data_IF_881340257107
#
_entry.id   IF_881340257107
#
_cell.length_a   1.000
_cell.length_b   1.000
_cell.length_c   1.000
_cell.angle_alpha   90.00
_cell.angle_beta   90.00
_cell.angle_gamma   90.00
#
_symmetry.space_group_name_H-M   'P 1'
#
loop_
_entity.id
_entity.type
_entity.pdbx_description
1 polymer ?
#
# COMPACT_ATOMS: atom_id res chain seq x y z
N UNK A 1 -4.89 16.37 17.76
CA UNK A 1 -4.64 17.11 16.80
C UNK A 1 -5.82 16.77 16.06
N UNK A 2 -7.06 18.12 15.46
CA UNK A 2 -7.87 17.67 14.45
C UNK A 2 -7.34 17.97 12.93
N UNK A 3 -6.19 17.17 12.55
CA UNK A 3 -5.78 17.60 11.32
C UNK A 3 -6.58 16.92 9.96
N UNK A 4 -7.37 16.43 10.27
CA UNK A 4 -7.87 15.44 9.34
C UNK A 4 -9.18 15.99 8.69
N UNK A 5 -9.77 16.82 9.61
CA UNK A 5 -11.40 17.27 9.13
C UNK A 5 -11.44 18.86 7.92
N UNK A 6 -10.37 19.37 7.39
CA UNK A 6 -10.38 20.49 6.56
C UNK A 6 -9.42 20.09 5.33
N UNK A 7 -8.75 18.98 4.84
CA UNK A 7 -8.23 19.12 3.75
C UNK A 7 -9.41 18.74 2.40
N UNK A 8 -9.40 20.10 1.25
CA UNK A 8 -10.15 20.31 0.42
C UNK A 8 -9.40 19.25 -0.66
N UNK A 9 -8.17 18.73 -1.08
CA UNK A 9 -8.24 17.50 -1.66
C UNK A 9 -8.18 16.03 -0.88
N UNK A 10 -8.94 16.07 0.20
CA UNK A 10 -8.98 14.58 0.52
C UNK A 10 -10.75 14.28 0.26
N UNK A 11 -10.70 13.94 -1.21
CA UNK A 11 -12.07 13.37 -1.27
C UNK A 11 -13.02 12.70 0.09
N UNK A 12 -13.96 13.08 0.45
CA UNK A 12 -14.43 12.33 1.57
C UNK A 12 -15.49 11.35 1.40
N UNK A 13 -15.44 10.77 -0.57
CA UNK A 13 -16.63 9.92 -0.55
C UNK A 13 -15.51 8.83 -0.85
N UNK A 14 -16.08 7.50 -0.01
CA UNK A 14 -15.47 6.18 -0.33
C UNK A 14 -15.05 5.44 -1.57
N UNK A 15 -13.83 5.15 -2.02
CA UNK A 15 -13.86 4.42 -3.40
C UNK A 15 -14.19 2.99 -3.15
N UNK A 16 -14.61 2.35 -3.95
CA UNK A 16 -15.24 1.10 -4.21
C UNK A 16 -13.94 0.41 -4.63
N UNK A 17 -13.84 -0.96 -4.47
CA UNK A 17 -12.71 -2.18 -5.19
C UNK A 17 -13.04 -2.06 -6.79
N UNK A 18 -14.45 -2.01 -7.10
CA UNK A 18 -15.29 -2.06 -8.89
C UNK A 18 -15.41 -0.75 -8.98
N UNK A 19 -14.63 0.51 -8.29
CA UNK A 19 -14.65 1.68 -8.98
C UNK A 19 -13.28 1.70 -10.38
N UNK A 20 -13.93 1.79 -11.60
CA UNK A 20 -12.87 2.02 -12.57
C UNK A 20 -12.28 3.00 -12.20
N UNK A 21 -10.80 3.16 -12.33
CA UNK A 21 -9.64 3.75 -12.19
C UNK A 21 -9.28 4.09 -13.45
N UNK A 22 -8.80 5.29 -13.94
CA UNK A 22 -7.93 5.71 -15.35
C UNK A 22 -6.56 5.68 -15.26
N UNK A 23 -6.17 5.21 -16.03
CA UNK A 23 -4.21 4.59 -16.41
C UNK A 23 -3.29 5.62 -15.86
N UNK A 24 -3.46 6.98 -15.76
CA UNK A 24 -3.11 8.06 -14.93
C UNK A 24 -2.90 8.20 -13.74
N UNK A 25 -4.19 7.80 -13.05
CA UNK A 25 -4.09 7.44 -11.46
C UNK A 25 -3.43 6.07 -11.01
N UNK A 26 -3.47 5.07 -11.85
CA UNK A 26 -2.62 3.87 -11.68
C UNK A 26 -1.22 4.08 -11.66
N UNK A 27 -0.51 4.92 -12.62
CA UNK A 27 1.05 5.03 -12.88
C UNK A 27 1.14 6.01 -12.17
N UNK A 28 0.54 7.14 -11.57
CA UNK A 28 0.51 7.91 -10.21
C UNK A 28 0.86 6.92 -8.85
N UNK A 29 0.34 5.87 -8.57
CA UNK A 29 0.31 5.60 -7.59
C UNK A 29 1.96 4.48 -7.51
N UNK A 30 1.91 3.73 -8.99
CA UNK A 30 2.79 3.43 -9.32
C UNK A 30 4.03 3.74 -9.02
N UNK A 31 3.77 5.39 -9.81
CA UNK A 31 5.45 6.15 -9.55
C UNK A 31 5.64 6.24 -8.03
N UNK A 32 4.73 6.77 -7.51
CA UNK A 32 5.04 7.11 -5.86
C UNK A 32 5.09 5.68 -5.11
N UNK A 33 5.07 4.99 -5.17
CA UNK A 33 5.22 3.60 -4.69
C UNK A 33 7.17 3.30 -5.03
N UNK A 34 7.29 3.25 -6.35
CA UNK A 34 8.48 3.47 -7.13
C UNK A 34 9.20 4.58 -5.96
N UNK A 35 9.13 5.53 -6.03
CA UNK A 35 10.06 6.86 -5.47
C UNK A 35 10.52 6.41 -3.70
N UNK A 36 9.18 6.14 -2.91
CA UNK A 36 8.74 5.29 -1.74
C UNK A 36 10.14 4.55 -1.58
N UNK A 37 10.66 3.13 -3.07
CA UNK A 37 11.12 1.67 -2.97
C UNK A 37 12.54 2.51 -2.88
N UNK A 38 12.87 3.11 -4.33
CA UNK A 38 13.88 3.71 -4.23
C UNK A 38 14.82 4.45 -3.16
N UNK A 39 13.86 5.55 -2.70
CA UNK A 39 14.64 6.41 -1.62
C UNK A 39 15.39 5.25 -0.77
N UNK A 40 14.76 3.94 -0.01
CA UNK A 40 14.64 3.43 1.22
C UNK A 40 14.92 1.58 0.76
N UNK A 41 15.54 1.97 -0.12
CA UNK A 41 16.21 0.14 -0.57
C UNK A 41 17.21 -0.14 0.38
N UNK A 42 18.20 1.40 0.55
CA UNK A 42 18.93 0.91 1.80
C UNK A 42 18.64 0.58 3.17
N UNK A 43 17.60 1.39 3.47
CA UNK A 43 16.92 1.24 5.25
C UNK A 43 17.36 -0.10 5.44
N UNK A 44 17.48 -0.21 6.41
CA UNK A 44 17.80 -1.05 7.87
C UNK A 44 16.52 -0.70 8.51
N UNK A 45 16.12 -1.95 9.31
CA UNK A 45 15.18 -1.73 10.44
C UNK A 45 15.68 -1.29 11.45
N UNK A 46 16.43 -0.27 11.66
CA UNK A 46 17.43 0.53 12.45
C UNK A 46 15.88 1.46 13.43
N UNK A 47 15.73 1.69 14.56
CA UNK A 47 14.86 1.87 14.86
C UNK A 47 13.99 3.72 14.97
N UNK A 48 15.54 4.34 14.80
CA UNK A 48 15.58 5.85 14.47
C UNK A 48 14.94 6.37 13.34
N UNK A 49 14.48 5.20 12.24
CA UNK A 49 13.84 5.96 11.31
C UNK A 49 12.28 5.04 10.84
N UNK A 50 11.58 6.07 11.58
CA UNK A 50 10.13 4.96 11.31
C UNK A 50 9.16 5.82 10.47
N UNK A 51 8.64 4.75 9.04
CA UNK A 51 7.78 4.98 8.37
C UNK A 51 6.97 6.55 8.04
N UNK A 52 6.35 6.73 9.41
CA UNK A 52 5.49 7.39 9.85
C UNK A 52 6.46 9.10 9.70
N UNK A 53 7.42 9.00 9.60
CA UNK A 53 8.61 10.03 9.21
C UNK A 53 9.03 10.55 7.94
N UNK A 54 8.31 9.46 7.29
CA UNK A 54 8.82 9.33 5.67
C UNK A 54 8.25 10.59 4.97
N UNK A 55 8.60 12.01 4.34
CA UNK A 55 7.89 11.93 3.30
C UNK A 55 7.02 11.66 2.19
N UNK A 56 8.30 10.72 1.52
CA UNK A 56 7.81 9.45 0.48
C UNK A 56 7.02 8.57 0.80
N UNK A 57 6.80 8.44 2.40
CA UNK A 57 5.46 7.89 2.59
C UNK A 57 4.10 8.13 2.69
N UNK A 58 4.43 9.60 2.96
CA UNK A 58 3.19 10.09 3.42
C UNK A 58 2.74 10.64 1.79
N UNK A 59 3.30 10.73 1.21
CA UNK A 59 3.44 10.90 -0.66
C UNK A 59 2.57 9.82 -0.86
N UNK A 60 2.64 8.73 -0.97
CA UNK A 60 2.49 7.53 -1.30
C UNK A 60 0.68 7.10 -0.84
N UNK A 61 0.95 7.29 0.74
CA UNK A 61 -0.25 7.12 1.41
C UNK A 61 -1.10 8.19 0.48
N UNK A 62 -1.02 9.18 0.70
CA UNK A 62 -1.88 10.35 -0.14
C UNK A 62 -2.23 10.57 -1.60
N UNK A 63 -1.55 9.91 -2.35
CA UNK A 63 -1.74 9.11 -3.67
C UNK A 63 -2.55 7.94 -3.59
N UNK A 64 -2.79 6.81 -3.13
CA UNK A 64 -3.46 5.47 -2.86
C UNK A 64 -4.78 6.17 -2.29
N UNK A 65 -5.21 7.16 -1.57
CA UNK A 65 -6.34 7.59 -0.90
C UNK A 65 -6.85 8.25 -2.15
N UNK A 66 -6.13 9.09 -3.13
CA UNK A 66 -6.66 9.98 -3.93
C UNK A 66 -7.10 9.34 -5.23
N UNK A 67 -6.50 8.31 -5.38
CA UNK A 67 -6.59 6.93 -6.70
C UNK A 67 -7.51 6.47 -6.44
N UNK A 68 -7.68 6.35 -5.24
CA UNK A 68 -8.75 4.75 -4.87
C UNK A 68 -8.11 3.49 -4.77
N UNK A 69 -6.71 3.77 -4.42
CA UNK A 69 -5.60 2.39 -4.18
C UNK A 69 -6.50 1.71 -2.05
N UNK A 70 -7.25 2.70 -1.65
CA UNK A 70 -7.81 2.62 -0.79
C UNK A 70 -9.11 2.91 -0.19
N UNK A 71 -9.59 1.30 -0.35
CA UNK A 71 -11.22 1.63 -0.94
C UNK A 71 -12.39 0.96 0.52
N UNK A 72 -13.58 1.26 0.58
CA UNK A 72 -14.57 1.18 1.83
C UNK A 72 -14.21 -0.26 2.19
N UNK A 73 -14.97 -1.01 0.77
CA UNK A 73 -14.91 -2.68 0.23
C UNK A 73 -13.76 -3.57 0.62
N UNK A 74 -12.84 -2.33 0.65
CA UNK A 74 -11.16 -3.12 0.37
C UNK A 74 -11.05 -4.10 1.25
N UNK A 75 -11.58 -4.34 2.56
CA UNK A 75 -10.87 -5.27 3.40
C UNK A 75 -12.30 -6.28 3.33
N UNK A 76 -13.90 -6.26 2.45
CA UNK A 76 -14.50 -7.38 2.76
C UNK A 76 -13.62 -8.72 1.86
N UNK A 77 -13.99 -9.44 2.57
CA UNK A 77 -12.89 -10.73 2.88
C UNK A 77 -11.72 -10.71 3.11
N UNK A 78 -10.80 -9.81 3.32
CA UNK A 78 -9.78 -9.76 3.56
C UNK A 78 -9.06 -10.51 4.96
N UNK A 79 -10.27 -11.10 6.00
CA UNK A 79 -10.09 -11.21 7.05
C UNK A 79 -11.11 -12.45 7.45
N UNK A 80 -11.36 -12.89 6.11
CA UNK A 80 -12.06 -14.47 6.21
C UNK A 80 -11.64 -15.67 6.33
N UNK A 81 -11.17 -16.03 7.57
CA UNK A 81 -9.96 -17.16 7.26
C UNK A 81 -10.25 -18.59 6.33
N UNK A 82 -11.15 -18.70 6.26
CA UNK A 82 -11.88 -19.74 5.05
C UNK A 82 -11.43 -19.31 4.31
N UNK A 83 -11.24 -18.41 3.78
CA UNK A 83 -10.17 -17.73 2.39
C UNK A 83 -8.71 -17.40 3.11
N UNK A 84 -7.91 -17.66 1.82
CA UNK A 84 -6.94 -17.31 1.82
C UNK A 84 -6.20 -16.18 2.67
N UNK A 85 -5.88 -16.38 4.21
CA UNK A 85 -5.22 -15.01 4.70
C UNK A 85 -4.06 -14.22 4.12
N UNK A 86 -4.55 -12.64 4.16
CA UNK A 86 -3.80 -11.85 2.99
C UNK A 86 -2.58 -11.64 3.35
N UNK A 87 -2.19 -12.24 4.44
CA UNK A 87 -0.74 -11.98 5.14
C UNK A 87 0.23 -13.32 4.05
N UNK A 88 -0.35 -15.01 3.97
CA UNK A 88 -0.37 -15.74 3.15
C UNK A 88 -0.39 -15.61 1.59
N UNK A 89 -0.96 -14.81 1.42
CA UNK A 89 -1.11 -14.57 -0.31
C UNK A 89 -0.25 -13.59 -0.40
N UNK A 90 0.18 -12.62 0.52
CA UNK A 90 1.44 -11.46 0.42
C UNK A 90 2.54 -12.98 0.44
N UNK A 91 3.09 -13.83 1.11
CA UNK A 91 4.35 -14.73 1.20
C UNK A 91 4.15 -15.51 0.33
N UNK A 92 3.00 -15.57 -0.82
CA UNK A 92 3.20 -16.60 -1.74
C UNK A 92 3.35 -15.79 -3.45
N UNK A 93 3.08 -14.22 -2.95
CA UNK A 93 3.67 -13.61 -3.88
C UNK A 93 5.20 -13.33 -3.69
N UNK A 94 5.63 -13.57 -2.74
CA UNK A 94 7.57 -13.04 -2.53
C UNK A 94 7.53 -14.57 -2.78
N UNK A 95 7.10 -15.44 -2.70
CA UNK A 95 7.88 -17.06 -3.07
C UNK A 95 7.73 -17.15 -4.31
N UNK A 96 6.82 -16.36 -5.30
CA UNK A 96 6.61 -16.35 -6.99
C UNK A 96 6.35 -15.29 -7.40
N UNK A 97 7.15 -14.18 -7.65
CA UNK A 97 7.10 -12.54 -8.44
C UNK A 97 6.14 -12.84 -9.62
N UNK A 98 6.25 -14.18 -10.21
CA UNK A 98 5.64 -14.24 -11.52
C UNK A 98 4.47 -14.07 -11.73
N UNK A 99 3.71 -14.51 -10.48
CA UNK A 99 2.10 -14.13 -10.09
C UNK A 99 1.97 -12.86 -10.19
N UNK A 100 2.52 -11.99 -9.68
CA UNK A 100 2.49 -10.36 -9.93
C UNK A 100 1.66 -9.98 -11.46
N UNK A 101 2.58 -10.37 -11.83
CA UNK A 101 2.69 -10.00 -13.73
C UNK A 101 0.73 -10.51 -13.74
N UNK A 102 0.23 -11.35 -13.35
CA UNK A 102 -1.07 -11.88 -13.68
C UNK A 102 -2.16 -11.39 -12.45
N UNK A 103 -1.68 -10.65 -12.08
CA UNK A 103 -2.82 -9.89 -10.75
C UNK A 103 -3.77 -8.83 -11.66
N UNK A 104 -4.90 -8.73 -11.30
CA UNK A 104 -5.62 -7.41 -11.63
C UNK A 104 -5.64 -6.28 -11.30
N UNK A 105 -6.39 -5.04 -11.52
CA UNK A 105 -6.06 -3.88 -10.92
C UNK A 105 -6.66 -4.32 -9.71
N UNK A 106 -7.87 -4.64 -9.41
CA UNK A 106 -8.26 -4.88 -8.18
C UNK A 106 -7.55 -5.70 -7.28
N UNK A 107 -7.01 -6.72 -7.90
CA UNK A 107 -5.82 -7.48 -6.45
C UNK A 107 -4.56 -6.89 -5.97
N UNK A 108 -4.12 -5.97 -6.98
CA UNK A 108 -3.64 -5.15 -6.85
C UNK A 108 -3.90 -3.55 -5.83
N UNK A 109 -5.33 -3.31 -6.12
CA UNK A 109 -5.58 -2.84 -5.11
C UNK A 109 -5.65 -3.09 -3.53
N UNK A 110 -6.28 -4.49 -3.48
CA UNK A 110 -6.48 -4.87 -2.49
C UNK A 110 -4.90 -5.21 -1.84
N UNK A 111 -4.02 -5.69 -2.49
CA UNK A 111 -2.40 -5.58 -2.12
C UNK A 111 -2.33 -4.43 -1.27
N UNK A 112 -2.74 -3.22 -1.81
CA UNK A 112 -1.86 -1.71 -1.61
C UNK A 112 -2.72 -1.23 -0.51
N UNK A 113 -4.44 -1.78 -0.20
CA UNK A 113 -5.00 -1.27 0.68
C UNK A 113 -4.75 -2.14 1.76
N UNK A 114 -4.28 -3.40 1.98
CA UNK A 114 -3.73 -4.03 2.89
C UNK A 114 -2.62 -3.53 3.44
N UNK A 115 -2.02 -3.30 3.13
CA UNK A 115 -0.47 -2.78 3.74
C UNK A 115 -0.93 -1.31 3.83
N UNK A 116 -1.02 -0.34 3.16
CA UNK A 116 -1.81 0.64 4.08
C UNK A 116 -2.57 0.87 5.42
N UNK A 117 -3.66 -0.41 5.10
CA UNK A 117 -4.36 -0.34 6.51
C UNK A 117 -4.11 -1.21 7.40
N UNK A 118 -2.96 -2.09 7.56
CA UNK A 118 -2.25 -2.41 8.56
C UNK A 118 -1.25 -1.69 9.27
N UNK A 119 -0.56 -0.79 7.91
CA UNK A 119 -0.10 0.42 9.43
C UNK A 119 -0.95 1.20 9.70
N UNK A 120 -2.44 1.50 9.88
CA UNK A 120 -3.28 2.49 10.24
C UNK A 120 -4.02 1.74 11.45
N UNK A 121 -3.65 0.83 11.86
CA UNK A 121 -4.13 0.66 13.00
C UNK A 121 -3.64 -0.34 13.65
N UNK A 122 -2.20 -1.08 13.30
CA UNK A 122 -1.13 -1.34 13.88
C UNK A 122 0.02 -0.59 14.76
N UNK A 123 -0.19 1.00 14.23
CA UNK A 123 0.58 1.47 14.74
C UNK A 123 0.44 2.90 14.80
N UNK A 124 -0.34 3.11 16.18
CA UNK A 124 -1.07 3.92 16.76
C UNK A 124 -0.22 3.97 18.21
N UNK A 125 1.51 3.75 18.01
CA UNK A 125 1.73 4.13 18.69
C UNK A 125 3.19 3.27 19.62
N UNK A 126 3.48 2.57 18.05
CA UNK A 126 4.39 1.28 18.55
C UNK A 126 5.99 1.81 17.95
N UNK A 127 6.86 1.48 18.71
CA UNK A 127 8.33 1.91 18.81
C UNK A 127 8.65 1.03 17.22
N UNK A 128 8.01 0.05 16.71
CA UNK A 128 8.56 -1.03 15.84
C UNK A 128 7.63 -1.38 14.63
N UNK A 129 6.79 -1.02 14.81
CA UNK A 129 5.42 -1.17 13.67
C UNK A 129 6.15 -0.53 12.02
N UNK A 130 5.37 -0.90 10.91
CA UNK A 130 5.80 -1.19 9.54
C UNK A 130 6.23 -2.44 9.21
N UNK A 131 5.61 -3.83 9.66
CA UNK A 131 5.79 -4.54 9.40
C UNK A 131 5.41 -4.82 7.18
N UNK A 132 4.36 -4.36 7.48
CA UNK A 132 3.80 -4.57 5.90
C UNK A 132 4.74 -3.65 4.90
N UNK A 133 4.90 -2.09 5.53
CA UNK A 133 5.99 -1.68 4.86
C UNK A 133 6.95 -1.66 4.74
N UNK A 134 7.73 -2.41 5.66
CA UNK A 134 9.37 -2.78 5.58
C UNK A 134 9.13 -4.23 4.70
N UNK A 135 8.66 -5.17 4.52
CA UNK A 135 8.60 -5.81 4.29
C UNK A 135 8.44 -5.66 2.46
N UNK A 136 7.62 -4.62 2.18
CA UNK A 136 7.58 -3.96 0.64
C UNK A 136 8.50 -3.17 0.27
N UNK A 137 9.30 -3.00 1.16
CA UNK A 137 10.20 -2.16 0.55
C UNK A 137 11.87 -2.80 0.44
N UNK A 138 11.94 -3.75 1.31
CA UNK A 138 13.00 -4.52 1.82
C UNK A 138 13.06 -6.20 0.85
N UNK A 139 11.69 -6.11 0.20
CA UNK A 139 11.50 -7.37 -0.61
C UNK A 139 11.25 -7.05 -2.11
N UNK A 140 11.89 -7.89 -2.78
CA UNK A 140 10.98 -7.63 -4.30
C UNK A 140 10.04 -7.86 -4.96
N UNK A 141 8.82 -8.07 -3.91
CA UNK A 141 7.57 -7.37 -4.27
C UNK A 141 7.19 -6.49 -4.47
N UNK A 142 7.52 -5.27 -3.63
CA UNK A 142 7.55 -3.62 -3.81
C UNK A 142 7.71 -3.57 -5.48
N UNK A 143 8.62 -3.80 -5.89
CA UNK A 143 9.11 -3.57 -7.31
C UNK A 143 8.54 -3.89 -8.09
N UNK A 144 7.97 -5.34 -7.71
CA UNK A 144 7.14 -5.92 -9.10
C UNK A 144 6.04 -5.61 -9.10
N UNK A 145 4.99 -4.84 -7.78
CA UNK A 145 4.06 -4.50 -7.84
C UNK A 145 4.15 -2.75 -8.83
N UNK A 146 4.93 -1.92 -8.18
CA UNK A 146 5.19 -0.72 -8.70
C UNK A 146 5.45 -0.75 -10.43
N UNK A 147 6.30 -2.05 -11.02
CA UNK A 147 6.26 -2.31 -12.41
C UNK A 147 4.83 -2.80 -13.04
N UNK A 148 4.28 -3.56 -12.09
CA UNK A 148 2.97 -3.63 -12.43
C UNK A 148 2.11 -2.59 -12.35
N UNK A 149 1.95 -1.81 -11.98
CA UNK A 149 1.30 -0.46 -12.37
C UNK A 149 1.88 0.81 -13.04
N UNK A 150 2.78 0.14 -13.71
CA UNK A 150 3.19 0.84 -15.32
C UNK A 150 4.50 2.40 -14.53
N UNK A 151 5.18 1.78 -13.88
CA UNK A 151 6.35 2.64 -12.96
C UNK A 151 7.83 2.08 -13.52
#
# INVERSE_FOLDING_TARGET
MPAIQNDPDIRQDAFSLDEKLTVQQVRFVGARLRDLLVRYQAATRDERVRPIDWPEWSAFIDAAYSCGFVCSDGGDHMGDRAQTPVSEFMYSLEADLSRVENLSLRDLRKILHYVLRSERWGDAGADTGGGAIWRLITSRLGDAVARRLGA
#
